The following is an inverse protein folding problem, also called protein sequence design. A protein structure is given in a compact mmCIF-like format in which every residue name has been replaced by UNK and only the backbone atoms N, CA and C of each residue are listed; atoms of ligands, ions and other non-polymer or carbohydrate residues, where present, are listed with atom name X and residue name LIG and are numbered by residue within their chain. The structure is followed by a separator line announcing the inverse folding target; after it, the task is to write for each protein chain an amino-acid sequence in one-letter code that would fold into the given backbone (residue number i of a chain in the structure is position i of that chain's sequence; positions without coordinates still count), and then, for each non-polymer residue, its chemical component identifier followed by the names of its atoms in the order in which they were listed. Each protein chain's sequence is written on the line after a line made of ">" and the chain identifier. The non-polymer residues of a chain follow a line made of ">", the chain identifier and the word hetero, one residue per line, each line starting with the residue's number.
data_IF_466595262125
#
_entry.id   IF_466595262125
#
_cell.length_a   1.000
_cell.length_b   1.000
_cell.length_c   1.000
_cell.angle_alpha   90.00
_cell.angle_beta   90.00
_cell.angle_gamma   90.00
#
_symmetry.space_group_name_H-M   'P 1'
#
loop_
_entity.id
_entity.type
_entity.pdbx_description
1 polymer ?
#
# COMPACT_ATOMS: atom_id res chain seq x y z
N UNK A 1 8.37 -22.86 5.82
CA UNK A 1 8.88 -22.47 4.67
C UNK A 1 9.20 -21.52 4.94
N UNK A 2 10.47 -21.43 4.14
CA UNK A 2 11.84 -20.26 4.50
C UNK A 2 12.70 -20.60 5.21
N UNK A 3 12.69 -21.70 6.16
CA UNK A 3 13.64 -22.13 7.64
C UNK A 3 14.83 -22.05 6.86
N UNK A 4 15.31 -22.63 5.96
CA UNK A 4 16.68 -22.45 5.95
C UNK A 4 17.51 -21.14 5.17
N UNK A 5 16.61 -20.68 4.12
CA UNK A 5 16.85 -19.35 3.75
C UNK A 5 16.82 -18.33 4.71
N UNK A 6 16.86 -18.72 5.75
CA UNK A 6 16.62 -17.52 6.96
C UNK A 6 16.26 -16.07 6.68
N UNK A 7 14.87 -16.00 5.78
CA UNK A 7 14.00 -15.18 5.64
C UNK A 7 12.59 -15.00 6.42
N UNK A 8 12.65 -14.08 6.98
CA UNK A 8 11.23 -13.77 7.68
C UNK A 8 9.85 -14.26 6.82
N UNK A 9 9.11 -14.83 7.09
CA UNK A 9 7.94 -15.07 6.85
C UNK A 9 6.71 -14.40 7.77
N UNK A 10 6.04 -13.57 7.32
CA UNK A 10 4.94 -12.55 7.55
C UNK A 10 3.39 -12.96 6.81
N UNK A 11 2.52 -13.33 7.72
CA UNK A 11 0.85 -13.55 7.37
C UNK A 11 0.18 -12.63 7.76
N UNK A 12 -0.47 -11.60 6.92
CA UNK A 12 -1.50 -11.00 7.28
C UNK A 12 -2.85 -11.11 7.98
N UNK A 13 -3.58 -10.71 8.93
CA UNK A 13 -4.72 -11.22 9.28
C UNK A 13 -5.78 -11.42 8.00
N UNK A 14 -6.50 -12.18 7.52
CA UNK A 14 -7.06 -12.80 6.52
C UNK A 14 -8.45 -11.51 6.03
N UNK A 15 -8.90 -10.84 6.97
CA UNK A 15 -9.88 -9.52 6.84
C UNK A 15 -9.34 -8.65 6.00
N UNK A 16 -7.96 -8.54 6.08
CA UNK A 16 -6.93 -7.62 5.37
C UNK A 16 -6.99 -7.88 4.02
N UNK A 17 -6.54 -9.28 3.23
CA UNK A 17 -6.01 -9.59 2.28
C UNK A 17 -7.03 -9.50 1.40
N UNK A 18 -7.88 -9.02 0.91
CA UNK A 18 -9.30 -8.37 -0.18
C UNK A 18 -8.96 -7.39 0.33
N UNK A 19 -9.45 -6.34 -0.83
CA UNK A 19 -9.73 -4.90 -0.84
C UNK A 19 -10.61 -4.29 0.57
N UNK A 20 -9.75 -3.39 0.98
CA UNK A 20 -10.21 -2.72 1.95
C UNK A 20 -9.97 -0.94 1.97
N UNK A 21 -10.56 -0.68 2.82
CA UNK A 21 -9.82 1.16 2.74
C UNK A 21 -8.40 1.26 4.09
N UNK A 22 -8.38 0.12 4.65
CA UNK A 22 -7.69 0.74 5.81
C UNK A 22 -6.26 0.16 4.92
N UNK A 23 -6.00 -0.40 4.04
CA UNK A 23 -5.16 -0.59 3.23
C UNK A 23 -4.88 0.88 2.39
N UNK A 24 -5.57 1.18 2.17
CA UNK A 24 -5.72 2.92 1.21
C UNK A 24 -4.97 3.66 2.28
N UNK A 25 -5.55 3.90 3.38
CA UNK A 25 -5.36 4.79 4.38
C UNK A 25 -3.71 4.50 4.61
N UNK A 26 -2.97 3.12 4.62
CA UNK A 26 -2.10 2.61 5.51
C UNK A 26 -0.81 2.99 4.28
N UNK A 27 -1.10 3.14 3.11
CA UNK A 27 -0.31 3.39 1.83
C UNK A 27 -0.25 5.48 2.04
N UNK A 28 -1.28 5.57 2.32
CA UNK A 28 -1.34 7.50 2.08
C UNK A 28 -0.90 8.16 3.39
N UNK A 29 -1.19 7.41 4.27
CA UNK A 29 -0.13 8.10 5.78
C UNK A 29 1.13 8.63 5.85
N UNK A 30 2.37 7.47 4.76
CA UNK A 30 3.60 7.89 4.93
C UNK A 30 3.82 8.87 3.43
N UNK A 31 2.81 9.09 2.90
CA UNK A 31 2.80 10.28 1.58
C UNK A 31 2.15 11.31 2.21
N UNK A 32 1.61 11.56 2.99
CA UNK A 32 0.92 12.68 3.96
C UNK A 32 1.76 13.19 5.02
N UNK A 33 2.45 12.79 5.99
CA UNK A 33 3.54 12.88 6.68
C UNK A 33 4.61 13.87 5.93
N UNK A 34 5.32 12.84 4.41
CA UNK A 34 6.03 13.51 3.40
C UNK A 34 5.53 14.55 2.59
N UNK A 35 4.38 15.22 3.01
CA UNK A 35 4.24 16.48 3.12
C UNK A 35 3.52 16.12 0.91
N UNK A 36 3.08 15.20 0.67
CA UNK A 36 3.01 14.81 -0.83
C UNK A 36 0.85 15.27 -0.48
N UNK A 37 0.41 15.84 -1.37
CA UNK A 37 -1.12 15.96 -1.30
C UNK A 37 -1.73 16.22 -2.85
N UNK A 38 -3.13 15.63 -3.01
CA UNK A 38 -3.70 15.31 -3.75
C UNK A 38 -4.51 16.50 -3.90
N UNK A 39 -5.16 17.19 -4.97
CA UNK A 39 -5.87 18.38 -5.24
C UNK A 39 -7.29 17.63 -5.52
N UNK A 40 -8.50 19.02 -5.72
CA UNK A 40 -9.86 18.57 -6.08
C UNK A 40 -10.21 18.19 -7.43
N UNK A 41 -9.01 18.18 -7.96
CA UNK A 41 -8.78 17.54 -9.40
C UNK A 41 -8.36 16.27 -9.82
N UNK A 42 -8.32 15.70 -8.76
CA UNK A 42 -7.47 14.25 -8.37
C UNK A 42 -8.28 13.30 -9.07
N UNK A 43 -8.12 12.33 -10.30
CA UNK A 43 -8.73 11.34 -10.64
C UNK A 43 -8.40 10.18 -10.77
N UNK A 44 -9.12 9.16 -10.62
CA UNK A 44 -9.00 7.03 -11.11
C UNK A 44 -7.86 7.65 -12.19
N UNK A 45 -6.63 6.66 -12.07
CA UNK A 45 -6.17 5.81 -13.54
C UNK A 45 -6.13 4.95 -13.52
N UNK A 46 -7.01 4.04 -14.38
CA UNK A 46 -7.23 2.64 -14.70
C UNK A 46 -5.69 2.39 -15.52
N UNK A 47 -5.05 1.38 -14.95
CA UNK A 47 -3.77 0.37 -15.48
C UNK A 47 -2.78 1.45 -15.05
N UNK A 48 -2.79 2.48 -13.81
CA UNK A 48 -1.71 2.57 -13.04
C UNK A 48 -0.67 1.48 -12.44
N UNK A 49 0.29 1.71 -13.31
CA UNK A 49 1.65 0.79 -12.66
C UNK A 49 2.19 1.07 -11.43
N UNK A 50 2.20 -0.05 -10.71
CA UNK A 50 2.92 -0.08 -8.97
C UNK A 50 4.54 0.42 -9.51
N UNK A 51 5.14 1.84 -9.48
CA UNK A 51 6.81 1.89 -9.29
C UNK A 51 6.94 2.01 -8.26
N UNK A 52 6.80 3.41 -7.80
CA UNK A 52 6.92 3.94 -6.88
C UNK A 52 5.71 5.26 -6.34
N UNK A 53 6.01 5.07 -4.82
CA UNK A 53 4.88 6.16 -4.59
C UNK A 53 5.45 7.47 -4.55
N UNK A 54 6.78 7.91 -4.86
CA UNK A 54 7.60 8.75 -4.99
C UNK A 54 7.78 9.41 -6.25
#
# INVERSE_FOLDING_TARGET
>A
VFAEENIPFFVPPLKMCTDNAAMIGAAATPMFEAGIRGNLSMNGRPGMELKSWV
#
